data_IF_459479733756
#
_entry.id   IF_459479733756
#
_cell.length_a   1.000
_cell.length_b   1.000
_cell.length_c   1.000
_cell.angle_alpha   90.00
_cell.angle_beta   90.00
_cell.angle_gamma   90.00
#
_symmetry.space_group_name_H-M   'P 1'
#
loop_
_entity.id
_entity.type
_entity.pdbx_description
1 polymer ?
#
# COMPACT_ATOMS: atom_id res chain seq x y z
N UNK A 1 -34.36 2.96 -31.56
CA UNK A 1 -34.28 2.71 -29.88
C UNK A 1 -32.83 3.13 -29.90
N UNK A 2 -31.70 3.68 -29.03
CA UNK A 2 -30.41 3.33 -28.90
C UNK A 2 -30.34 2.28 -27.91
N UNK A 3 -29.61 1.32 -28.37
CA UNK A 3 -29.22 0.42 -27.24
C UNK A 3 -28.10 1.42 -26.34
N UNK A 4 -28.39 0.92 -25.10
CA UNK A 4 -27.33 1.42 -24.15
C UNK A 4 -25.48 0.79 -24.37
N UNK A 5 -24.55 1.05 -23.90
CA UNK A 5 -23.57 0.77 -24.55
C UNK A 5 -23.09 -0.35 -22.67
N UNK A 6 -23.43 -1.57 -23.35
CA UNK A 6 -22.75 -2.76 -22.26
C UNK A 6 -21.40 -2.39 -21.32
N UNK A 7 -22.20 -2.11 -19.81
CA UNK A 7 -20.93 -1.99 -19.15
C UNK A 7 -19.77 -3.28 -19.17
N UNK A 8 -18.82 -3.38 -19.79
CA UNK A 8 -18.06 -3.95 -19.78
C UNK A 8 -16.72 -3.92 -18.45
N UNK A 9 -17.70 -4.71 -17.51
CA UNK A 9 -16.38 -5.00 -16.62
C UNK A 9 -15.06 -5.03 -16.39
N UNK A 10 -14.33 -4.25 -17.03
CA UNK A 10 -12.84 -4.37 -16.51
C UNK A 10 -12.45 -5.49 -16.09
N UNK A 11 -12.08 -6.60 -15.44
CA UNK A 11 -11.43 -7.09 -14.63
C UNK A 11 -10.32 -6.97 -14.94
N UNK A 12 -9.81 -5.89 -13.28
CA UNK A 12 -8.51 -4.75 -12.94
C UNK A 12 -7.74 -6.50 -12.46
N UNK A 13 -6.52 -6.45 -13.48
CA UNK A 13 -5.81 -7.57 -13.48
C UNK A 13 -5.40 -7.32 -11.20
N UNK A 14 -5.38 -8.62 -10.72
CA UNK A 14 -5.00 -8.79 -9.64
C UNK A 14 -3.17 -9.05 -9.49
N UNK A 15 -3.10 -8.55 -9.18
CA UNK A 15 -1.15 -7.93 -8.55
C UNK A 15 -0.82 -9.06 -7.99
N UNK A 16 0.17 -10.09 -8.00
CA UNK A 16 0.26 -11.17 -7.18
C UNK A 16 1.20 -10.53 -6.25
N UNK A 17 2.24 -9.38 -6.32
CA UNK A 17 3.03 -9.02 -5.48
C UNK A 17 2.75 -8.42 -4.16
N UNK A 18 3.17 -8.80 -2.74
CA UNK A 18 3.75 -8.19 -2.14
C UNK A 18 3.40 -6.30 -1.99
N UNK A 19 2.78 -5.60 -1.07
CA UNK A 19 2.31 -4.57 -1.60
C UNK A 19 2.49 -3.24 -0.47
N UNK A 20 3.46 -1.79 -0.61
CA UNK A 20 3.64 -0.80 0.20
C UNK A 20 2.12 -0.26 0.14
N UNK A 21 0.87 -0.36 0.23
CA UNK A 21 -0.39 -0.14 0.44
C UNK A 21 -0.15 1.29 0.49
N UNK A 22 -0.67 2.22 -0.11
CA UNK A 22 -1.50 3.85 0.19
C UNK A 22 -2.51 3.92 1.01
N UNK A 23 -3.46 2.51 0.52
CA UNK A 23 -4.96 2.12 1.74
C UNK A 23 -4.64 2.79 3.01
N UNK A 24 -5.56 3.45 3.75
CA UNK A 24 -5.76 3.09 5.61
C UNK A 24 -5.44 1.74 5.89
N UNK A 25 -4.58 1.73 6.95
CA UNK A 25 -3.88 0.66 7.79
C UNK A 25 -5.06 -0.01 8.12
N UNK A 26 -6.31 0.53 8.58
CA UNK A 26 -7.59 -0.43 9.15
C UNK A 26 -8.32 -1.25 8.15
N UNK A 27 -8.37 -0.45 6.92
CA UNK A 27 -8.75 -1.50 5.94
C UNK A 27 -8.41 -2.47 5.65
N UNK A 28 -7.03 -2.83 5.77
CA UNK A 28 -6.41 -4.08 5.38
C UNK A 28 -6.82 -5.02 6.34
N UNK A 29 -6.81 -6.37 5.50
CA UNK A 29 -7.36 -7.73 6.31
C UNK A 29 -6.23 -8.12 6.88
N UNK A 30 -5.83 -8.89 7.54
CA UNK A 30 -4.83 -9.64 8.50
C UNK A 30 -3.89 -9.80 7.99
N UNK A 31 -4.16 -10.59 6.58
CA UNK A 31 -2.96 -11.10 5.90
C UNK A 31 -1.95 -9.74 4.97
N UNK A 32 -2.74 -8.55 4.27
CA UNK A 32 -2.75 -7.57 3.93
C UNK A 32 -1.59 -6.54 5.11
N UNK A 33 -2.26 -6.63 6.49
CA UNK A 33 -1.36 -5.60 6.72
C UNK A 33 -0.51 -6.44 7.43
N UNK A 34 -0.25 -7.90 7.95
CA UNK A 34 1.70 -8.69 7.78
C UNK A 34 2.21 -8.78 6.94
N UNK A 35 1.49 -8.80 5.55
CA UNK A 35 2.62 -8.43 4.58
C UNK A 35 3.13 -7.28 4.50
N UNK A 36 2.71 -6.34 4.23
CA UNK A 36 2.75 -4.80 3.90
C UNK A 36 3.77 -4.38 5.68
N UNK A 37 3.51 -4.96 6.67
CA UNK A 37 4.49 -4.47 7.59
C UNK A 37 5.74 -5.18 7.07
N UNK A 38 6.33 -6.27 6.62
CA UNK A 38 7.36 -7.15 6.07
C UNK A 38 7.94 -6.64 5.23
N UNK A 39 6.89 -6.09 4.38
CA UNK A 39 7.39 -5.28 3.23
C UNK A 39 7.93 -3.51 3.64
N UNK A 40 7.38 -3.48 4.30
CA UNK A 40 7.91 -1.80 4.91
C UNK A 40 9.18 -2.04 5.39
N UNK A 41 9.44 -3.16 6.00
CA UNK A 41 10.91 -3.30 7.03
C UNK A 41 11.82 -3.37 5.95
N UNK A 42 11.77 -4.25 5.24
CA UNK A 42 12.77 -4.50 3.66
C UNK A 42 13.29 -3.48 2.77
N UNK A 43 11.57 -2.77 2.89
CA UNK A 43 11.96 -1.39 2.05
C UNK A 43 12.60 -0.20 3.12
N UNK A 44 12.36 -0.20 3.86
CA UNK A 44 13.11 0.67 4.93
C UNK A 44 15.00 -0.02 5.22
N UNK A 45 15.36 -0.76 4.83
CA UNK A 45 15.85 -1.59 4.95
C UNK A 45 17.48 -1.39 3.00
N UNK A 46 16.57 -1.26 2.31
CA UNK A 46 16.37 -0.74 0.76
C UNK A 46 17.10 0.66 0.35
N UNK A 47 16.44 1.14 1.55
CA UNK A 47 16.41 3.14 1.64
C UNK A 47 17.48 3.42 2.22
N UNK A 48 18.00 2.25 3.04
CA UNK A 48 19.56 2.35 4.29
C UNK A 48 20.18 1.77 3.58
N UNK A 49 20.45 1.56 2.24
CA UNK A 49 21.60 0.84 1.43
C UNK A 49 21.94 -0.44 1.96
N UNK A 50 21.27 -0.89 2.63
CA UNK A 50 21.16 -1.87 3.97
C UNK A 50 21.13 -3.97 2.80
N UNK A 51 20.85 -3.47 1.56
CA UNK A 51 20.49 -4.95 1.13
C UNK A 51 21.28 -4.85 -0.27
N UNK A 52 21.61 -6.50 -0.33
CA UNK A 52 22.58 -6.65 -1.45
C UNK A 52 22.07 -7.25 -2.89
N UNK A 53 20.76 -7.57 -2.88
CA UNK A 53 20.13 -7.82 -4.12
C UNK A 53 18.42 -7.22 -4.61
N UNK A 54 17.47 -6.97 -3.46
CA UNK A 54 16.27 -6.28 -3.34
C UNK A 54 16.23 -4.81 -3.22
N UNK A 55 16.66 -4.15 -4.55
CA UNK A 55 16.89 -2.68 -4.69
C UNK A 55 16.03 -2.00 -5.19
N UNK A 56 15.16 -1.99 -5.95
CA UNK A 56 14.44 -2.26 -6.86
C UNK A 56 12.77 -2.25 -7.07
N UNK A 57 12.34 -1.76 -5.67
CA UNK A 57 10.57 -1.78 -5.32
C UNK A 57 10.20 -0.65 -6.31
N UNK A 58 9.56 -0.56 -7.27
CA UNK A 58 8.88 0.07 -7.79
C UNK A 58 8.07 1.00 -6.94
N UNK A 59 7.18 0.95 -6.39
CA UNK A 59 6.88 1.31 -4.80
C UNK A 59 7.55 2.23 -4.11
N UNK A 60 9.59 1.63 -4.18
CA UNK A 60 9.73 2.91 -3.33
C UNK A 60 10.24 4.04 -4.01
N UNK A 61 10.07 4.42 -5.41
CA UNK A 61 10.15 5.45 -6.06
C UNK A 61 9.82 6.39 -5.73
N UNK A 62 8.02 6.38 -5.44
CA UNK A 62 7.63 7.85 -4.72
C UNK A 62 8.11 8.28 -3.21
N UNK A 63 8.52 7.52 -2.56
CA UNK A 63 9.30 7.44 -1.35
C UNK A 63 10.52 8.66 -1.55
N UNK A 64 11.43 8.17 -2.85
CA UNK A 64 12.40 8.84 -3.05
C UNK A 64 12.48 10.12 -3.84
N UNK A 65 11.15 10.68 -3.30
CA UNK A 65 11.17 11.96 -4.14
C UNK A 65 10.72 12.85 -2.57
N UNK A 66 11.13 12.50 -1.43
CA UNK A 66 10.88 12.48 -0.12
C UNK A 66 12.48 13.50 -0.15
N UNK A 67 12.13 14.46 1.08
CA UNK A 67 14.24 14.62 1.47
C UNK A 67 14.27 13.83 2.41
N UNK A 68 13.65 13.19 3.21
CA UNK A 68 14.20 12.07 4.29
C UNK A 68 13.47 11.06 3.47
N UNK A 69 13.69 10.11 2.82
CA UNK A 69 12.87 8.67 2.06
C UNK A 69 12.90 7.57 3.12
N UNK A 70 13.72 7.74 4.38
CA UNK A 70 13.68 6.61 5.38
C UNK A 70 13.27 7.41 6.46
N UNK A 71 12.63 8.81 6.72
CA UNK A 71 11.46 9.14 7.22
C UNK A 71 10.25 9.06 6.93
N UNK A 72 10.16 8.69 5.47
CA UNK A 72 8.83 8.79 4.58
C UNK A 72 8.83 7.27 5.17
N UNK A 73 9.32 6.31 5.03
CA UNK A 73 8.97 5.02 5.30
C UNK A 73 8.48 4.48 6.52
N UNK A 74 9.29 5.19 7.43
CA UNK A 74 9.05 5.13 9.09
C UNK A 74 7.85 5.31 9.22
N UNK A 75 7.49 6.34 8.57
CA UNK A 75 5.92 7.37 8.97
C UNK A 75 4.85 6.44 8.58
N UNK A 76 4.98 5.42 7.35
CA UNK A 76 4.51 4.35 6.76
C UNK A 76 4.31 3.49 7.41
N UNK A 77 5.11 2.84 8.18
CA UNK A 77 5.23 1.89 9.07
C UNK A 77 4.54 1.89 10.47
N UNK A 78 5.07 3.09 11.60
CA UNK A 78 3.78 3.35 12.39
C UNK A 78 2.81 3.36 12.15
N UNK A 79 2.22 3.98 11.19
CA UNK A 79 0.71 3.45 10.82
C UNK A 79 -0.23 2.35 10.66
N UNK A 80 0.89 1.50 10.22
CA UNK A 80 0.59 -0.16 10.22
C UNK A 80 0.68 -0.60 11.62
N UNK A 81 1.63 -0.19 12.56
CA UNK A 81 1.84 -0.16 13.98
C UNK A 81 0.77 0.00 14.48
N UNK A 82 0.07 1.43 14.65
CA UNK A 82 -0.80 1.90 14.85
C UNK A 82 -2.19 1.11 14.86
N UNK A 83 -2.32 0.71 13.79
CA UNK A 83 -3.93 0.16 13.23
C UNK A 83 -3.64 -1.39 13.71
N UNK A 84 -2.68 -2.46 14.01
CA UNK A 84 -2.09 -3.20 14.64
C UNK A 84 -2.48 -3.45 15.81
N UNK A 85 -2.50 -2.63 16.60
CA UNK A 85 -2.20 -2.35 18.08
C UNK A 85 -3.48 -1.79 18.54
N UNK A 86 -4.14 -1.10 17.16
CA UNK A 86 -5.75 -1.30 17.51
C UNK A 86 -6.39 -2.56 17.46
N UNK A 87 -6.30 -3.21 16.50
CA UNK A 87 -6.76 -4.52 16.66
C UNK A 87 -6.16 -5.48 17.40
N UNK A 88 -5.07 -5.41 18.16
CA UNK A 88 -4.74 -6.63 19.19
C UNK A 88 -3.80 -7.16 18.73
N UNK A 89 -2.88 -6.91 17.55
CA UNK A 89 -1.95 -7.60 17.01
C UNK A 89 -0.95 -6.64 17.48
N UNK A 90 0.77 -7.56 17.32
CA UNK A 90 1.73 -6.59 18.10
C UNK A 90 2.74 -6.55 16.93
N UNK A 91 3.24 -5.55 16.55
CA UNK A 91 4.57 -5.53 15.78
C UNK A 91 5.25 -5.07 16.45
N UNK A 92 6.80 -5.20 16.29
CA UNK A 92 8.15 -4.98 17.04
C UNK A 92 8.32 -4.12 16.26
N UNK A 93 7.81 -2.83 17.22
CA UNK A 93 8.40 -1.26 16.95
C UNK A 93 9.45 -1.07 17.14
N UNK A 94 10.28 -1.58 17.54
CA UNK A 94 11.87 -1.60 17.83
C UNK A 94 12.66 -1.85 16.62
N UNK A 95 12.27 -2.56 15.59
CA UNK A 95 12.57 -2.25 14.23
C UNK A 95 12.42 -1.21 13.16
N UNK A 96 11.78 -0.34 13.81
CA UNK A 96 11.37 1.27 12.45
C UNK A 96 12.69 1.77 13.09
N UNK A 97 13.45 2.54 11.93
CA UNK A 97 14.69 3.13 12.41
C UNK A 97 14.20 4.30 13.03
N UNK A 98 12.81 5.32 12.55
CA UNK A 98 12.72 6.75 12.84
C UNK A 98 11.48 6.62 13.61
N UNK A 99 11.18 7.82 14.54
CA UNK A 99 9.71 8.04 14.71
C UNK A 99 9.35 8.79 13.64
N UNK A 100 7.86 8.73 13.78
CA UNK A 100 6.84 9.34 12.91
C UNK A 100 7.12 10.96 12.08
N UNK A 101 7.11 10.99 10.85
CA UNK A 101 7.36 12.62 10.50
C UNK A 101 5.96 13.01 9.88
N UNK A 102 6.57 14.81 10.23
CA UNK A 102 5.17 15.59 9.15
C UNK A 102 5.25 15.38 7.57
N UNK A 103 6.38 14.74 7.50
CA UNK A 103 5.77 14.98 5.99
C UNK A 103 5.02 13.80 5.35
N UNK A 104 4.20 14.34 4.26
CA UNK A 104 3.54 13.48 2.98
C UNK A 104 3.48 13.47 1.67
N UNK A 105 2.77 12.52 1.19
CA UNK A 105 3.41 11.91 -0.06
C UNK A 105 1.78 12.69 -1.20
N UNK A 106 2.21 12.92 -2.21
CA UNK A 106 0.97 12.98 -2.51
C UNK A 106 0.46 11.23 -3.29
N UNK A 107 -0.63 11.22 -3.24
CA UNK A 107 -1.56 9.72 -3.53
C UNK A 107 -2.61 10.52 -4.74
N UNK A 108 -2.40 9.88 -6.32
CA UNK A 108 -3.48 9.95 -6.98
C UNK A 108 -4.89 9.06 -6.89
N UNK A 109 -5.86 9.85 -6.86
CA UNK A 109 -7.39 8.73 -6.57
C UNK A 109 -7.18 7.71 -7.89
N UNK A 110 -6.74 7.55 -8.82
CA UNK A 110 -6.64 6.83 -9.84
C UNK A 110 -6.12 5.64 -9.16
N UNK A 111 -4.68 5.81 -8.49
CA UNK A 111 -3.72 5.08 -7.76
C UNK A 111 -4.60 4.35 -6.70
N UNK A 112 -5.37 5.32 -5.51
CA UNK A 112 -6.05 4.84 -4.44
C UNK A 112 -7.30 3.73 -5.14
N UNK A 113 -8.35 4.21 -6.22
CA UNK A 113 -9.00 3.10 -7.01
C UNK A 113 -8.73 1.81 -7.09
N UNK A 114 -7.26 1.63 -7.92
CA UNK A 114 -6.63 0.69 -8.23
C UNK A 114 -6.29 0.08 -7.02
N UNK A 115 -5.73 0.82 -6.51
CA UNK A 115 -5.09 -0.31 -4.70
C UNK A 115 -6.32 -0.96 -4.34
N UNK A 116 -7.82 -0.14 -4.09
CA UNK A 116 -8.61 -0.31 -3.49
C UNK A 116 -9.06 -1.98 -4.21
N UNK A 117 -9.26 -1.48 -5.49
CA UNK A 117 -10.03 -3.14 -6.24
C UNK A 117 -8.93 -4.04 -6.25
N UNK A 118 -7.53 -4.06 -5.84
CA UNK A 118 -6.34 -5.54 -5.44
C UNK A 118 -7.03 -5.81 -4.09
N UNK A 119 -6.85 -4.59 -3.37
CA UNK A 119 -7.49 -5.42 -1.79
C UNK A 119 -8.30 -5.76 -1.95
N UNK A 120 -9.78 -5.49 -2.36
CA UNK A 120 -11.17 -6.27 -2.34
C UNK A 120 -10.95 -7.46 -3.04
N UNK A 121 -10.28 -7.52 -3.91
CA UNK A 121 -10.23 -9.19 -4.89
C UNK A 121 -9.53 -9.85 -4.46
N UNK A 122 -8.10 -10.05 -3.65
CA UNK A 122 -7.77 -10.65 -2.60
C UNK A 122 -8.50 -10.84 -1.55
N UNK A 123 -9.10 -10.21 -0.61
CA UNK A 123 -10.09 -9.99 0.69
C UNK A 123 -11.22 -11.05 -0.50
N UNK A 124 -12.11 -10.69 -0.89
CA UNK A 124 -13.00 -12.01 -1.72
C UNK A 124 -12.34 -13.63 -1.43
N UNK A 125 -11.37 -13.74 -1.85
CA UNK A 125 -11.05 -15.46 -1.60
C UNK A 125 -10.33 -15.50 -0.48
N UNK A 126 -9.98 -14.74 0.27
CA UNK A 126 -9.50 -15.13 1.79
C UNK A 126 -9.98 -14.56 2.93
N UNK A 127 -10.62 -13.85 2.90
CA UNK A 127 -11.33 -13.43 3.91
C UNK A 127 -12.63 -12.51 3.96
N UNK A 128 -13.81 -13.36 3.25
CA UNK A 128 -14.95 -12.54 2.79
C UNK A 128 -15.83 -11.81 4.00
N UNK A 129 -15.61 -12.24 5.16
CA UNK A 129 -16.27 -11.39 6.21
C UNK A 129 -15.94 -9.87 5.85
N UNK A 130 -14.18 -9.73 5.91
CA UNK A 130 -13.73 -8.37 6.38
C UNK A 130 -14.18 -7.31 5.06
N UNK A 131 -14.97 -7.86 4.03
CA UNK A 131 -15.63 -7.37 3.06
C UNK A 131 -16.54 -6.37 3.34
N UNK A 132 -17.15 -6.38 4.68
CA UNK A 132 -18.05 -5.90 5.20
C UNK A 132 -17.64 -4.13 5.77
N UNK A 133 -16.31 -4.54 6.02
CA UNK A 133 -15.36 -3.28 6.55
C UNK A 133 -14.96 -2.29 5.05
N UNK A 134 -14.97 -3.15 4.52
CA UNK A 134 -14.56 -2.03 2.97
C UNK A 134 -15.50 -2.03 1.93
N UNK A 135 -15.84 -0.55 3.07
CA UNK A 135 -17.29 0.82 2.32
C UNK A 135 -16.93 1.63 1.37
N UNK A 136 -15.52 2.38 1.53
CA UNK A 136 -14.69 3.29 0.88
C UNK A 136 -13.49 2.93 0.99
N UNK A 137 -12.82 3.41 -0.03
CA UNK A 137 -11.16 4.10 0.32
C UNK A 137 -11.03 5.27 0.88
N UNK A 138 -10.06 4.47 1.68
CA UNK A 138 -9.25 6.21 2.70
C UNK A 138 -8.15 5.70 2.14
N UNK A 139 -7.45 7.08 2.26
CA UNK A 139 -5.84 6.78 1.96
C UNK A 139 -4.79 6.70 3.58
N UNK A 140 -4.10 5.97 3.72
CA UNK A 140 -2.90 6.02 4.47
C UNK A 140 -3.09 7.43 4.91
N UNK A 141 -2.82 7.81 6.43
CA UNK A 141 -2.23 9.71 7.00
C UNK A 141 -0.81 9.97 6.47
N UNK A 142 -0.77 9.38 5.98
CA UNK A 142 0.49 9.47 5.37
C UNK A 142 1.03 10.11 3.53
N UNK A 143 -0.46 10.20 3.43
CA UNK A 143 -0.81 10.53 1.84
C UNK A 143 -1.86 11.37 1.29
N UNK A 144 -1.70 12.39 0.77
CA UNK A 144 -2.33 13.78 0.57
C UNK A 144 -3.17 13.18 -0.73
N UNK A 145 -4.45 13.04 -0.80
CA UNK A 145 -4.94 12.89 -1.71
C UNK A 145 -5.19 13.72 -3.10
N UNK A 146 -4.53 13.60 -4.29
CA UNK A 146 -5.33 15.04 -5.19
C UNK A 146 -5.89 13.78 -6.55
N UNK A 147 -6.45 14.80 -7.27
CA UNK A 147 -6.93 14.10 -8.63
C UNK A 147 -5.41 13.49 -9.79
N UNK A 148 -5.79 12.21 -10.44
CA UNK A 148 -4.94 12.11 -10.92
C UNK A 148 -4.94 10.87 -11.42
N UNK A 149 -4.31 10.16 -12.70
CA UNK A 149 -3.85 9.01 -13.45
C UNK A 149 -3.19 8.07 -12.02
N UNK A 150 -3.31 6.82 -12.54
CA UNK A 150 -2.48 5.96 -12.23
C UNK A 150 -1.13 6.07 -11.79
N UNK A 151 -0.06 5.92 -10.70
CA UNK A 151 1.06 6.04 -10.64
C UNK A 151 2.23 5.87 -12.13
N UNK A 152 3.11 6.18 -12.40
CA UNK A 152 4.19 6.15 -13.51
C UNK A 152 4.69 4.85 -12.83
N UNK A 153 5.15 4.78 -11.52
CA UNK A 153 5.76 3.56 -11.26
C UNK A 153 5.19 2.10 -10.69
N UNK A 154 3.64 2.31 -10.74
CA UNK A 154 3.02 1.37 -10.83
C UNK A 154 2.96 0.11 -11.83
N UNK A 155 4.35 -0.46 -11.80
CA UNK A 155 4.51 -1.84 -12.50
C UNK A 155 3.99 -3.18 -12.54
N UNK A 156 3.06 -3.83 -13.57
CA UNK A 156 2.61 -4.77 -13.14
C UNK A 156 3.78 -5.96 -12.45
N UNK A 157 3.55 -6.20 -11.42
CA UNK A 157 4.43 -7.57 -10.66
C UNK A 157 4.38 -8.68 -11.66
N UNK A 158 5.89 -8.42 -12.73
CA UNK A 158 6.71 -9.74 -12.87
C UNK A 158 7.21 -10.11 -11.51
N UNK A 159 6.59 -11.38 -11.67
CA UNK A 159 8.00 -12.39 -10.56
C UNK A 159 8.92 -12.55 -11.41
N UNK A 160 10.70 -12.18 -11.00
CA UNK A 160 11.60 -12.93 -11.51
C UNK A 160 11.64 -14.08 -11.26
N UNK A 161 11.87 -15.16 -11.86
CA UNK A 161 12.00 -16.48 -12.33
C UNK A 161 12.55 -16.95 -11.17
#
# INVERSE_FOLDING_TARGET
MPRAPANATRRVPILAGVRLWSIHPDLLDRAALIAGWREGLLAQKVLRGLTKGYRAHPQLERFRTLADPVAGIATWLHGLADAADARGYRFDRTRVVLPPGPERLPLTDGQLALEWAHLRAKVIERDPPWLDRLVAPRPHPMFDLIPGPVAAWERAGLPEE
#
